data_IF_234671615752
#
_entry.id   IF_234671615752
#
_cell.length_a   1.000
_cell.length_b   1.000
_cell.length_c   1.000
_cell.angle_alpha   90.00
_cell.angle_beta   90.00
_cell.angle_gamma   90.00
#
_symmetry.space_group_name_H-M   'P 1'
#
loop_
_entity.id
_entity.type
_entity.pdbx_description
1 polymer ?
#
# COMPACT_ATOMS: atom_id res chain seq x y z
N UNK A 1 13.56 -6.15 4.41
CA UNK A 1 13.70 -6.50 2.64
C UNK A 1 14.35 -4.94 2.15
N UNK A 2 15.13 -4.98 1.43
CA UNK A 2 15.37 -3.26 1.09
C UNK A 2 14.15 -3.14 -0.15
N UNK A 3 13.59 -1.98 -0.23
CA UNK A 3 12.85 -1.33 -1.23
C UNK A 3 13.35 -2.03 -2.42
N UNK A 4 12.22 -1.96 -3.95
CA UNK A 4 12.89 -2.50 -5.18
C UNK A 4 13.43 -1.15 -5.57
N UNK A 5 12.92 0.01 -5.55
CA UNK A 5 12.91 1.55 -6.00
C UNK A 5 13.80 1.93 -5.13
N UNK A 6 14.94 2.89 -5.23
CA UNK A 6 15.34 3.73 -5.11
C UNK A 6 14.60 4.61 -3.65
N UNK A 7 13.49 5.28 -4.53
CA UNK A 7 12.78 6.39 -4.10
C UNK A 7 11.48 6.17 -3.54
N UNK A 8 11.58 5.07 -3.01
CA UNK A 8 10.50 4.11 -2.19
C UNK A 8 11.50 3.40 -1.02
N UNK A 9 10.63 3.41 -0.30
CA UNK A 9 11.12 2.46 1.53
C UNK A 9 10.71 1.34 1.17
N UNK A 10 9.52 0.97 0.90
CA UNK A 10 8.15 0.17 1.20
C UNK A 10 7.75 -1.02 -0.07
N UNK A 11 8.38 -0.60 -1.58
CA UNK A 11 8.34 -1.27 -2.36
C UNK A 11 8.64 -2.48 -2.88
N UNK A 12 7.51 -3.76 -2.79
CA UNK A 12 7.71 -4.84 -2.98
C UNK A 12 6.81 -5.68 -3.76
N UNK A 13 7.23 -7.03 -4.50
CA UNK A 13 6.04 -7.88 -4.86
C UNK A 13 5.07 -8.36 -4.23
N UNK A 14 4.13 -7.89 -4.49
CA UNK A 14 2.83 -8.80 -3.43
C UNK A 14 2.41 -10.35 -3.52
N UNK A 15 2.89 -10.52 -5.23
CA UNK A 15 2.71 -12.01 -5.00
C UNK A 15 4.28 -12.45 -5.42
N UNK A 16 5.08 -13.63 -4.67
CA UNK A 16 6.38 -14.06 -4.58
C UNK A 16 6.57 -14.60 -6.04
N UNK A 17 7.80 -14.20 -6.35
CA UNK A 17 8.28 -14.55 -7.73
C UNK A 17 7.80 -13.65 -9.13
N UNK A 18 6.36 -12.78 -9.05
CA UNK A 18 5.91 -12.02 -9.61
C UNK A 18 5.98 -10.67 -9.83
N UNK A 19 6.36 -9.71 -10.75
CA UNK A 19 6.36 -8.43 -11.23
C UNK A 19 4.72 -7.86 -11.25
N UNK A 20 3.76 -8.64 -11.55
CA UNK A 20 2.72 -8.36 -11.92
C UNK A 20 1.56 -7.35 -11.10
N UNK A 21 1.82 -7.60 -9.73
CA UNK A 21 1.44 -6.55 -8.92
C UNK A 21 3.01 -5.89 -8.13
N UNK A 22 2.90 -4.99 -7.90
CA UNK A 22 4.05 -4.15 -6.94
C UNK A 22 3.13 -3.21 -5.69
N UNK A 23 3.39 -3.34 -4.62
CA UNK A 23 2.93 -2.75 -3.68
C UNK A 23 3.94 -1.58 -3.37
N UNK A 24 3.70 -0.10 -2.55
CA UNK A 24 4.87 0.56 -2.52
C UNK A 24 4.28 1.62 -1.60
N UNK A 25 5.13 2.60 -1.02
CA UNK A 25 4.96 3.81 -0.99
C UNK A 25 4.83 5.05 -1.81
N UNK A 26 4.45 5.81 -1.64
CA UNK A 26 4.52 6.90 -2.64
C UNK A 26 5.55 7.35 -3.48
N UNK A 27 5.85 7.79 -5.05
CA UNK A 27 6.91 7.68 -5.20
C UNK A 27 7.01 9.16 -5.63
N UNK A 28 7.50 9.96 -4.56
CA UNK A 28 7.39 11.48 -4.64
C UNK A 28 8.64 11.81 -5.61
N UNK A 29 9.54 11.23 -5.59
CA UNK A 29 10.95 11.56 -5.96
C UNK A 29 11.67 10.47 -6.88
N UNK A 30 10.60 10.17 -7.74
CA UNK A 30 11.66 8.93 -8.79
C UNK A 30 12.87 9.29 -8.98
N UNK A 31 13.44 8.39 -9.09
CA UNK A 31 14.79 8.16 -10.23
C UNK A 31 14.57 7.79 -11.15
N UNK A 32 15.81 7.95 -13.02
CA UNK A 32 15.60 7.28 -13.87
C UNK A 32 15.90 6.01 -13.60
N UNK A 33 16.45 5.47 -12.59
CA UNK A 33 16.86 4.02 -12.38
C UNK A 33 15.21 3.08 -12.01
N UNK A 34 14.32 4.27 -11.06
CA UNK A 34 13.62 3.58 -10.80
C UNK A 34 12.48 3.57 -11.89
N UNK A 35 12.11 4.38 -12.41
CA UNK A 35 11.24 4.21 -13.90
C UNK A 35 11.73 3.27 -14.81
N UNK A 36 13.09 3.22 -15.18
CA UNK A 36 13.90 2.16 -15.97
C UNK A 36 13.13 0.55 -15.37
N UNK A 37 12.89 0.60 -13.88
CA UNK A 37 12.89 -0.72 -13.34
C UNK A 37 11.49 -0.80 -14.03
N UNK A 38 10.61 -0.05 -13.56
CA UNK A 38 9.34 -0.30 -13.69
C UNK A 38 8.65 -0.52 -15.11
N UNK A 39 9.53 -0.28 -16.63
CA UNK A 39 9.65 -0.50 -17.28
C UNK A 39 9.62 -1.51 -17.96
N UNK A 40 11.23 -2.08 -17.07
CA UNK A 40 11.58 -3.21 -17.74
C UNK A 40 10.65 -4.81 -17.46
N UNK A 41 10.17 -4.53 -15.92
CA UNK A 41 9.15 -5.48 -15.33
C UNK A 41 7.90 -5.42 -15.72
N UNK A 42 7.28 -4.74 -16.85
CA UNK A 42 6.32 -4.90 -17.42
C UNK A 42 5.32 -3.65 -16.18
N UNK A 43 5.42 -3.17 -15.63
CA UNK A 43 4.49 -2.60 -15.09
C UNK A 43 4.51 -0.96 -15.69
N UNK A 44 2.88 -0.99 -16.25
CA UNK A 44 2.66 0.35 -17.31
C UNK A 44 1.29 0.88 -16.70
N UNK A 45 1.21 0.49 -15.63
CA UNK A 45 -0.28 0.60 -15.00
C UNK A 45 -0.09 1.25 -13.37
N UNK A 46 -0.15 2.66 -12.73
CA UNK A 46 0.16 3.22 -11.65
C UNK A 46 -1.06 3.64 -10.90
N UNK A 47 -1.51 3.06 -9.93
CA UNK A 47 -3.34 3.43 -9.09
C UNK A 47 -2.58 3.95 -7.85
N UNK A 48 -2.97 5.41 -7.66
CA UNK A 48 -2.82 6.18 -6.57
C UNK A 48 -4.27 5.99 -5.73
N UNK A 49 -4.09 5.52 -4.26
CA UNK A 49 -4.66 5.03 -3.21
C UNK A 49 -5.23 6.24 -2.40
N UNK A 50 -4.05 7.31 -2.51
CA UNK A 50 -4.31 8.76 -1.29
C UNK A 50 -5.18 9.39 -1.97
N UNK A 51 -5.99 9.94 -1.02
CA UNK A 51 -7.05 11.10 -0.96
C UNK A 51 -7.11 12.13 -2.07
N UNK A 52 -7.74 12.83 -2.28
CA UNK A 52 -8.02 14.17 -3.61
C UNK A 52 -7.22 15.02 -2.96
N UNK A 53 -6.73 15.51 -1.05
CA UNK A 53 -6.35 16.30 -0.48
C UNK A 53 -4.78 15.94 -0.25
N UNK A 54 -4.44 14.55 -0.11
CA UNK A 54 -2.88 13.85 -0.35
C UNK A 54 -1.97 14.23 -1.87
N UNK A 55 -3.33 14.09 -2.59
CA UNK A 55 -2.27 14.69 -4.30
C UNK A 55 -2.29 15.85 -4.40
N UNK A 56 -3.64 16.19 -3.98
CA UNK A 56 -3.32 18.11 -4.42
C UNK A 56 -2.07 18.40 -3.41
N UNK A 57 -2.04 18.22 -2.18
CA UNK A 57 -0.25 18.52 -1.64
C UNK A 57 0.42 18.37 -1.95
N UNK A 58 1.10 16.97 -2.31
CA UNK A 58 1.88 16.30 -3.02
C UNK A 58 1.76 15.28 -4.04
N UNK A 59 1.68 15.94 -5.51
CA UNK A 59 1.18 15.08 -6.61
C UNK A 59 2.22 14.20 -6.62
N UNK A 60 1.96 12.98 -7.60
CA UNK A 60 2.68 11.92 -7.99
C UNK A 60 3.30 12.49 -9.15
N UNK A 61 5.08 12.51 -9.17
CA UNK A 61 5.43 13.50 -10.38
C UNK A 61 5.25 12.34 -11.96
N UNK A 62 5.39 10.94 -11.40
CA UNK A 62 4.71 10.01 -13.09
C UNK A 62 3.36 9.97 -13.25
N UNK A 63 2.76 11.06 -12.69
CA UNK A 63 1.40 10.54 -13.04
C UNK A 63 1.12 11.30 -14.76
N UNK A 64 1.98 11.89 -15.12
CA UNK A 64 1.91 12.89 -16.23
C UNK A 64 3.01 12.11 -17.43
N UNK A 65 3.57 10.82 -16.98
CA UNK A 65 4.83 10.53 -18.16
C UNK A 65 4.07 9.11 -18.68
N UNK A 66 4.29 9.44 -19.78
CA UNK A 66 3.47 8.76 -21.20
C UNK A 66 3.99 7.14 -20.96
N UNK A 67 4.93 6.56 -20.34
CA UNK A 67 4.80 5.15 -20.16
C UNK A 67 4.30 4.89 -19.39
N UNK A 68 3.30 5.91 -18.60
CA UNK A 68 2.21 5.21 -17.15
C UNK A 68 1.24 5.31 -17.70
N UNK A 69 0.24 4.24 -17.56
CA UNK A 69 -1.34 4.87 -17.29
C UNK A 69 -1.43 4.91 -15.70
N UNK A 70 -1.66 6.34 -15.28
CA UNK A 70 -1.84 6.32 -14.40
C UNK A 70 -3.22 6.86 -13.64
N UNK A 71 -3.85 6.02 -12.65
CA UNK A 71 -5.17 6.30 -12.10
C UNK A 71 -5.19 7.04 -10.50
N UNK A 72 -6.08 7.88 -10.38
CA UNK A 72 -6.30 8.25 -9.04
C UNK A 72 -7.76 7.32 -8.65
N UNK A 73 -7.64 6.89 -7.43
CA UNK A 73 -8.29 5.38 -7.03
C UNK A 73 -8.30 6.01 -5.54
N UNK A 74 -9.01 6.87 -4.97
CA UNK A 74 -8.65 7.08 -3.19
C UNK A 74 -9.54 5.99 -2.72
N UNK A 75 -8.89 5.61 -1.75
CA UNK A 75 -9.58 4.56 -0.99
C UNK A 75 -10.85 5.07 -0.22
N UNK A 76 -12.16 4.59 -0.27
CA UNK A 76 -12.85 4.90 1.17
C UNK A 76 -12.55 4.27 2.00
N UNK A 77 -13.30 4.93 3.18
CA UNK A 77 -13.53 4.52 4.60
C UNK A 77 -11.77 4.08 5.45
N UNK A 78 -11.01 4.62 4.75
CA UNK A 78 -9.64 4.52 5.42
C UNK A 78 -9.00 6.27 5.48
N UNK A 79 -9.49 7.18 5.44
CA UNK A 79 -9.41 8.30 5.42
C UNK A 79 -9.47 9.11 6.71
N UNK A 80 -9.78 8.40 8.04
CA UNK A 80 -10.08 8.69 9.23
C UNK A 80 -9.04 7.97 9.89
N UNK A 81 -8.10 8.57 10.87
CA UNK A 81 -6.97 8.10 11.93
C UNK A 81 -7.71 6.83 12.69
N UNK A 82 -7.61 5.56 12.93
CA UNK A 82 -7.80 4.41 14.21
C UNK A 82 -8.09 5.56 15.10
N UNK A 83 -8.96 5.47 16.41
CA UNK A 83 -8.93 6.15 17.61
C UNK A 83 -8.25 5.23 18.22
N UNK A 84 -7.88 4.08 18.29
CA UNK A 84 -7.57 3.15 19.24
C UNK A 84 -6.73 1.77 18.36
N UNK A 85 -5.94 1.21 18.59
CA UNK A 85 -5.42 -0.16 18.60
C UNK A 85 -6.30 -1.17 18.13
N UNK A 86 -7.85 -1.43 18.74
CA UNK A 86 -8.45 -2.42 18.63
C UNK A 86 -9.37 -2.19 17.13
N UNK A 87 -9.54 -0.27 17.06
CA UNK A 87 -10.24 -0.12 15.88
C UNK A 87 -9.28 -0.36 14.39
N UNK A 88 -7.93 -0.38 14.66
CA UNK A 88 -7.09 -0.50 13.57
C UNK A 88 -8.34 -1.56 12.39
N UNK A 89 -8.15 -2.72 12.91
CA UNK A 89 -8.82 -4.36 11.81
C UNK A 89 -10.04 -3.73 11.26
N UNK A 90 -10.73 -2.73 12.20
CA UNK A 90 -11.98 -2.23 11.49
C UNK A 90 -12.00 -1.00 11.05
N UNK A 91 -11.34 -0.32 10.56
CA UNK A 91 -10.75 1.04 9.91
C UNK A 91 -10.37 -0.34 8.75
N UNK A 92 -9.59 -0.96 8.54
CA UNK A 92 -9.24 -2.20 6.97
C UNK A 92 -10.38 -2.31 6.13
N UNK A 93 -11.97 -3.15 7.57
CA UNK A 93 -12.92 -3.77 6.86
C UNK A 93 -13.59 -2.84 6.67
N UNK A 94 -13.83 -1.73 6.96
CA UNK A 94 -14.42 -0.38 6.29
C UNK A 94 -14.06 0.46 5.04
N UNK A 95 -12.61 -0.01 4.52
CA UNK A 95 -12.30 0.31 3.45
C UNK A 95 -12.75 -0.96 2.27
N UNK A 96 -13.38 -1.66 2.56
CA UNK A 96 -13.84 -3.10 1.79
C UNK A 96 -15.00 -3.33 1.21
N UNK A 97 -15.37 -1.85 -0.09
CA UNK A 97 -16.31 -1.35 -0.62
C UNK A 97 -16.62 -1.59 -1.84
N UNK A 98 -17.00 -0.90 -2.29
CA UNK A 98 -17.66 -0.58 -3.92
C UNK A 98 -16.43 -0.28 -4.74
N UNK A 99 -15.58 0.45 -3.93
CA UNK A 99 -14.29 1.53 -4.25
C UNK A 99 -13.63 0.03 -4.12
N UNK A 100 -13.27 0.04 -3.20
CA UNK A 100 -11.94 -1.49 -3.52
C UNK A 100 -12.53 -2.68 -4.37
N UNK A 101 -13.60 -2.56 -4.48
CA UNK A 101 -13.94 -3.59 -5.81
C UNK A 101 -13.22 -3.46 -7.10
N UNK A 102 -13.86 -1.62 -7.28
CA UNK A 102 -13.27 -1.57 -8.51
C UNK A 102 -11.46 -1.04 -8.64
N UNK A 103 -11.05 -0.56 -7.60
CA UNK A 103 -9.60 -1.03 -7.73
C UNK A 103 -9.16 -2.68 -7.83
N UNK A 104 -9.93 -3.67 -7.49
CA UNK A 104 -9.46 -4.65 -7.37
C UNK A 104 -9.35 -5.01 -9.26
N UNK A 105 -10.62 -4.96 -9.63
CA UNK A 105 -10.75 -5.09 -10.98
C UNK A 105 -9.75 -4.72 -12.10
N UNK A 106 -9.49 -3.17 -11.47
CA UNK A 106 -8.70 -2.35 -12.46
C UNK A 106 -7.16 -3.22 -12.34
N UNK A 107 -6.77 -3.66 -10.98
CA UNK A 107 -5.76 -3.96 -11.17
C UNK A 107 -5.58 -5.44 -11.79
N UNK A 108 -6.82 -6.63 -11.54
CA UNK A 108 -6.96 -7.80 -12.64
C UNK A 108 -6.58 -7.53 -13.93
N UNK A 109 -7.28 -6.80 -14.42
CA UNK A 109 -7.40 -6.20 -15.66
C UNK A 109 -5.71 -5.89 -16.18
N UNK A 110 -5.08 -4.90 -15.40
CA UNK A 110 -3.82 -4.96 -15.52
C UNK A 110 -2.80 -6.18 -16.32
N UNK A 111 -1.44 -5.72 -17.16
CA UNK A 111 -0.60 -6.46 -17.13
C UNK A 111 0.82 -6.83 -15.92
N UNK A 112 1.00 -5.44 -15.59
CA UNK A 112 1.71 -5.18 -14.64
C UNK A 112 1.05 -3.93 -13.91
N UNK A 113 0.91 -3.66 -12.58
CA UNK A 113 0.81 -2.54 -12.10
C UNK A 113 1.72 -2.15 -10.64
N UNK A 114 1.74 -1.07 -10.58
CA UNK A 114 2.03 -0.61 -8.84
C UNK A 114 1.20 0.39 -8.45
N UNK A 115 0.28 0.01 -7.15
CA UNK A 115 -0.09 0.38 -6.04
C UNK A 115 0.03 1.13 -5.25
N UNK A 116 -0.27 2.50 -4.34
CA UNK A 116 0.64 3.12 -3.45
C UNK A 116 -0.65 3.80 -2.95
N UNK A 117 -0.21 4.25 -1.44
CA UNK A 117 -1.05 5.29 -0.58
C UNK A 117 0.12 5.84 -0.05
N UNK A 118 0.19 6.68 0.69
CA UNK A 118 1.33 7.77 1.32
C UNK A 118 2.52 6.49 1.92
N UNK A 119 2.22 6.43 2.71
CA UNK A 119 3.49 4.81 3.16
C UNK A 119 3.77 3.65 2.81
N UNK A 120 2.40 3.43 1.90
CA UNK A 120 2.32 2.03 1.76
C UNK A 120 2.15 0.48 2.42
N UNK A 121 1.12 1.59 3.55
CA UNK A 121 1.17 0.01 4.91
C UNK A 121 -0.39 0.05 4.79
N UNK A 122 -1.12 1.22 5.35
CA UNK A 122 -2.58 0.56 5.73
C UNK A 122 -3.47 0.42 4.41
N UNK A 123 -3.82 1.22 3.49
CA UNK A 123 -4.94 1.09 2.28
C UNK A 123 -4.56 0.43 1.28
N UNK A 124 -2.70 0.26 1.55
CA UNK A 124 -1.79 -0.59 -0.15
C UNK A 124 -2.06 -1.91 0.71
N UNK A 125 -1.76 -2.31 2.21
CA UNK A 125 -2.29 -3.48 3.46
C UNK A 125 -3.24 -4.19 2.23
N UNK A 126 -4.09 -3.54 2.46
CA UNK A 126 -5.67 -4.65 2.67
C UNK A 126 -5.73 -5.06 1.23
N UNK A 127 -5.22 -4.01 0.18
CA UNK A 127 -5.55 -4.21 -1.36
C UNK A 127 -4.44 -5.18 -1.70
N UNK A 128 -3.50 -5.35 -1.11
CA UNK A 128 -2.52 -6.76 -0.69
C UNK A 128 -3.27 -7.88 -0.26
N UNK A 129 -3.51 -7.65 0.73
CA UNK A 129 -4.09 -9.08 1.29
C UNK A 129 -5.34 -9.38 0.76
N UNK A 130 -5.85 -8.20 0.01
CA UNK A 130 -7.34 -9.08 -0.68
C UNK A 130 -6.70 -9.70 -2.03
N UNK A 131 -5.66 -9.21 -2.53
CA UNK A 131 -4.65 -9.69 -3.83
C UNK A 131 -4.63 -11.11 -3.65
N UNK A 132 -3.59 -11.28 -2.23
CA UNK A 132 -3.10 -12.25 -1.73
C UNK A 132 -3.86 -13.51 -1.45
N UNK A 133 -4.89 -13.25 -0.94
CA UNK A 133 -6.18 -14.27 -0.79
C UNK A 133 -6.56 -14.80 -1.85
N UNK A 134 -7.16 -13.81 -3.06
CA UNK A 134 -7.58 -14.05 -4.08
C UNK A 134 -7.16 -15.12 -5.26
N UNK A 135 -5.06 -14.90 -4.93
CA UNK A 135 -4.13 -15.72 -5.27
C UNK A 135 -3.81 -17.08 -4.53
N UNK A 136 -4.96 -17.22 -3.39
CA UNK A 136 -4.77 -18.63 -2.54
C UNK A 136 -3.12 -18.66 -1.47
N UNK A 137 -2.49 -17.31 -1.17
CA UNK A 137 -1.88 -17.49 -0.24
C UNK A 137 -2.17 -17.54 1.19
N UNK A 138 -1.37 -18.47 1.75
CA UNK A 138 -1.62 -18.80 3.32
C UNK A 138 -1.87 -16.81 4.18
N UNK A 139 -2.50 -17.62 5.12
CA UNK A 139 -2.71 -16.38 5.96
C UNK A 139 -1.56 -15.88 6.47
N UNK A 140 -0.25 -16.64 7.02
CA UNK A 140 0.20 -16.38 7.65
C UNK A 140 1.36 -15.92 6.92
N UNK A 141 1.47 -15.69 5.46
CA UNK A 141 1.80 -15.38 4.24
C UNK A 141 1.11 -13.87 4.25
N UNK A 142 0.18 -13.39 4.03
CA UNK A 142 -0.17 -12.41 3.98
C UNK A 142 0.48 -11.32 5.32
N UNK A 143 0.21 -12.31 6.33
CA UNK A 143 0.54 -11.15 7.78
C UNK A 143 2.04 -11.05 8.26
N UNK A 144 2.47 -12.08 7.27
CA UNK A 144 4.26 -11.77 7.12
C UNK A 144 4.79 -10.82 6.09
N UNK A 145 3.88 -10.45 5.19
CA UNK A 145 3.78 -9.49 4.50
C UNK A 145 3.63 -8.43 4.82
N UNK A 146 2.59 -8.31 5.36
CA UNK A 146 1.94 -6.96 6.31
C UNK A 146 3.29 -6.32 7.08
N UNK A 147 3.18 -7.37 7.79
CA UNK A 147 4.36 -6.74 9.03
C UNK A 147 5.33 -6.28 8.35
N UNK A 148 6.32 -6.52 7.21
CA UNK A 148 7.66 -6.22 6.59
C UNK A 148 7.50 -4.64 6.72
N UNK A 149 6.03 -4.01 6.35
CA UNK A 149 5.92 -2.58 5.75
C UNK A 149 6.73 -1.89 7.65
N UNK A 150 6.89 -2.20 8.58
CA UNK A 150 7.44 -2.13 9.86
C UNK A 150 8.73 -2.12 9.82
N UNK A 151 9.19 -2.58 9.17
CA UNK A 151 10.92 -2.65 9.29
C UNK A 151 11.45 -2.04 8.12
N UNK A 152 10.32 -1.75 6.96
CA UNK A 152 10.46 -0.96 5.85
C UNK A 152 10.64 0.61 6.21
N UNK A 153 9.52 0.70 6.86
CA UNK A 153 9.19 2.12 7.18
C UNK A 153 9.87 2.70 8.89
N UNK A 154 10.77 1.80 9.21
CA UNK A 154 11.61 2.22 10.16
C UNK A 154 11.93 3.64 10.56
N UNK A 155 12.54 4.07 9.58
CA UNK A 155 13.36 5.43 9.45
C UNK A 155 11.70 6.63 9.65
N UNK A 156 11.25 6.80 8.69
CA UNK A 156 9.92 7.31 8.29
C UNK A 156 9.36 7.35 10.22
N UNK A 157 8.79 6.08 10.80
CA UNK A 157 8.73 6.34 11.92
C UNK A 157 9.29 6.67 12.89
N UNK A 158 10.54 6.59 13.00
CA UNK A 158 11.10 7.17 14.04
C UNK A 158 11.16 8.93 13.64
N UNK A 159 11.49 9.22 12.86
CA UNK A 159 11.36 10.77 11.81
C UNK A 159 9.48 11.45 12.53
N UNK A 160 8.32 10.54 12.44
CA UNK A 160 7.05 10.65 13.00
C UNK A 160 7.07 11.10 14.32
N UNK A 161 7.91 10.05 14.83
CA UNK A 161 7.96 10.07 16.21
C UNK A 161 8.25 11.58 17.32
N UNK A 162 9.48 12.02 16.80
CA UNK A 162 10.10 12.82 16.88
C UNK A 162 9.43 14.43 17.12
N UNK A 163 8.74 14.30 15.93
CA UNK A 163 7.91 15.68 15.46
C UNK A 163 6.86 15.29 16.28
N UNK A 164 6.10 14.10 17.31
CA UNK A 164 4.84 14.41 17.20
C UNK A 164 5.17 13.53 18.93
N UNK A 165 5.75 13.97 19.47
CA UNK A 165 6.26 13.73 20.74
C UNK A 165 4.52 13.25 21.42
N UNK A 166 4.09 12.15 22.17
CA UNK A 166 2.96 11.78 23.35
C UNK A 166 2.26 11.05 22.02
N UNK A 167 1.97 10.59 20.86
CA UNK A 167 1.15 9.98 20.20
C UNK A 167 1.44 8.38 20.40
N UNK A 168 0.58 7.63 20.60
CA UNK A 168 0.63 6.52 20.83
C UNK A 168 0.93 5.72 19.29
N UNK A 169 2.28 5.44 19.08
CA UNK A 169 2.98 4.80 17.95
C UNK A 169 2.16 3.76 17.76
N UNK A 170 1.72 2.65 18.56
CA UNK A 170 1.41 1.90 18.28
C UNK A 170 0.33 1.69 17.34
N UNK A 171 -1.05 2.50 17.23
CA UNK A 171 -1.89 2.81 15.99
C UNK A 171 -0.93 2.74 14.39
N UNK A 172 -0.04 3.25 14.27
CA UNK A 172 1.32 3.33 13.04
C UNK A 172 2.27 2.34 13.01
N UNK A 173 2.41 1.54 13.80
CA UNK A 173 3.10 0.23 13.51
C UNK A 173 1.95 -1.00 13.04
N UNK A 174 2.95 -1.25 12.24
CA UNK A 174 2.14 -2.43 11.76
C UNK A 174 2.31 -3.78 12.38
N UNK A 175 1.70 -4.44 13.36
CA UNK A 175 1.41 -5.29 14.19
C UNK A 175 0.42 -6.51 13.61
N UNK A 176 1.22 -7.78 13.71
CA UNK A 176 0.39 -9.07 13.26
C UNK A 176 -1.32 -9.11 13.46
N UNK A 177 -1.30 -9.10 14.79
CA UNK A 177 -2.81 -8.84 14.83
C UNK A 177 -4.08 -8.36 14.03
N UNK A 178 -3.29 -6.85 13.82
CA UNK A 178 -4.43 -6.08 12.91
C UNK A 178 -4.65 -6.62 11.69
N UNK A 179 -3.53 -7.31 10.88
CA UNK A 179 -4.29 -8.32 10.01
C UNK A 179 -4.55 -9.37 9.87
N UNK A 180 -4.45 -10.25 11.34
CA UNK A 180 -5.16 -11.28 11.52
C UNK A 180 -6.55 -10.99 11.64
N UNK A 181 -6.77 -10.09 12.56
CA UNK A 181 -8.46 -9.64 13.05
C UNK A 181 -8.91 -9.10 11.99
N UNK A 182 -8.48 -8.11 10.48
CA UNK A 182 -9.32 -8.01 9.27
C UNK A 182 -9.51 -9.35 8.81
N UNK A 183 -8.38 -10.38 8.44
CA UNK A 183 -8.64 -11.88 7.88
C UNK A 183 -9.96 -12.04 8.72
N UNK A 184 -9.79 -12.34 9.81
CA UNK A 184 -11.03 -12.81 10.41
C UNK A 184 -12.35 -12.05 10.67
N UNK A 185 -12.35 -10.88 10.50
CA UNK A 185 -13.57 -10.15 9.64
C UNK A 185 -14.29 -10.36 8.54
N UNK A 186 -13.12 -10.47 7.19
CA UNK A 186 -13.50 -11.16 6.34
C UNK A 186 -14.23 -12.17 6.01
N UNK A 187 -13.77 -13.20 7.26
CA UNK A 187 -14.51 -14.52 7.29
C UNK A 187 -15.94 -15.09 7.56
N UNK A 188 -16.54 -13.64 8.10
CA UNK A 188 -17.64 -13.62 8.76
C UNK A 188 -18.75 -13.36 8.01
#
# INVERSE_FOLDING_TARGET
>A
MPSLLESTANTRQVLPGSFRYLRSDAPLSPTERDVAFLVEHGVNTLIDLRSDAEVQRRPCPLANDARFTYRHMPVTGGNAMPSSVEDVPLSYLRMVDEQMTRILHILGESSGAMYFCTAGKDRTGVVSALLQRQAGLSRDAIVADYVLSGDNLQEMFTDFMQRHPGIDVSIYTPAPQYMEQFLDLLDR
#
